data_IF_653950737016
#
_entry.id   IF_653950737016
#
_cell.length_a   1.000
_cell.length_b   1.000
_cell.length_c   1.000
_cell.angle_alpha   90.00
_cell.angle_beta   90.00
_cell.angle_gamma   90.00
#
_symmetry.space_group_name_H-M   'P 1'
#
loop_
_entity.id
_entity.type
_entity.pdbx_description
1 polymer ?
#
# COMPACT_ATOMS: atom_id res chain seq x y z
N UNK A 1 -8.24 26.17 12.40
CA UNK A 1 -8.12 24.74 12.21
C UNK A 1 -7.70 24.18 13.41
N UNK A 2 -6.34 23.81 13.07
CA UNK A 2 -5.18 23.27 14.13
C UNK A 2 -4.64 23.81 15.10
N UNK A 3 -4.54 24.85 14.95
CA UNK A 3 -3.99 26.15 15.70
C UNK A 3 -5.14 26.01 16.93
N UNK A 4 -6.29 25.78 16.86
CA UNK A 4 -7.66 25.43 17.80
C UNK A 4 -7.53 24.01 18.41
N UNK A 5 -6.93 23.28 17.25
CA UNK A 5 -7.22 21.77 17.94
C UNK A 5 -5.59 22.06 19.26
N UNK A 6 -5.28 22.88 19.22
CA UNK A 6 -3.89 22.93 20.02
C UNK A 6 -4.03 23.67 21.24
N UNK A 7 -4.92 24.71 21.00
CA UNK A 7 -5.55 25.36 21.61
C UNK A 7 -6.59 25.00 23.50
N UNK A 8 -7.64 23.62 22.36
CA UNK A 8 -8.23 22.85 22.98
C UNK A 8 -7.43 21.54 23.91
N UNK A 9 -6.71 21.08 23.23
CA UNK A 9 -6.13 19.98 23.44
C UNK A 9 -6.11 19.83 24.58
N UNK A 10 -4.73 20.54 25.70
CA UNK A 10 -4.68 20.64 26.87
C UNK A 10 -5.68 21.23 27.91
N UNK A 11 -6.64 21.03 27.41
CA UNK A 11 -7.70 21.67 28.45
C UNK A 11 -8.83 20.86 28.56
N UNK A 12 -9.36 20.93 30.10
CA UNK A 12 -10.60 19.34 30.34
C UNK A 12 -12.00 20.30 30.87
N UNK A 13 -12.50 20.90 29.82
CA UNK A 13 -13.84 21.48 30.05
C UNK A 13 -14.65 20.80 29.38
N UNK A 14 -16.29 20.26 29.57
CA UNK A 14 -16.56 19.64 28.61
C UNK A 14 -17.16 20.73 27.31
N UNK A 15 -17.14 21.74 27.02
CA UNK A 15 -17.43 22.75 26.15
C UNK A 15 -15.95 22.17 25.00
N UNK A 16 -14.94 21.95 25.87
CA UNK A 16 -13.53 22.02 25.12
C UNK A 16 -13.81 20.21 24.21
N UNK A 17 -14.33 19.46 25.12
CA UNK A 17 -14.14 17.83 24.46
C UNK A 17 -14.77 18.08 23.31
N UNK A 18 -16.32 19.12 23.17
CA UNK A 18 -17.22 18.85 21.83
C UNK A 18 -16.60 19.66 21.00
N UNK A 19 -16.28 20.80 21.35
CA UNK A 19 -15.12 21.51 20.30
C UNK A 19 -13.71 20.70 19.93
N UNK A 20 -13.32 19.87 20.27
CA UNK A 20 -12.04 18.72 19.78
C UNK A 20 -13.18 17.94 18.36
N UNK A 21 -14.29 17.38 19.19
CA UNK A 21 -15.22 16.14 18.66
C UNK A 21 -15.26 17.08 17.26
N UNK A 22 -15.97 18.05 17.48
CA UNK A 22 -16.38 18.95 15.97
C UNK A 22 -15.14 19.58 15.17
N UNK A 23 -14.03 19.36 15.58
CA UNK A 23 -12.66 20.12 14.70
C UNK A 23 -12.43 18.36 13.91
N UNK A 24 -12.31 17.39 14.81
CA UNK A 24 -12.11 16.24 14.28
C UNK A 24 -13.03 15.67 12.93
N UNK A 25 -14.47 16.03 13.63
CA UNK A 25 -15.26 15.71 12.33
C UNK A 25 -15.03 16.76 11.06
N UNK A 26 -14.54 17.91 11.18
CA UNK A 26 -14.45 18.45 10.75
C UNK A 26 -13.31 17.76 9.48
N UNK A 27 -12.30 17.77 9.87
CA UNK A 27 -11.07 16.78 9.37
C UNK A 27 -11.23 15.67 9.26
N UNK A 28 -12.25 15.03 9.25
CA UNK A 28 -13.19 14.09 8.32
C UNK A 28 -13.84 14.50 7.27
N UNK A 29 -14.05 15.59 6.98
CA UNK A 29 -14.27 16.21 5.62
C UNK A 29 -16.44 16.53 6.28
N UNK A 30 -16.88 16.77 7.87
CA UNK A 30 -18.32 17.13 7.88
C UNK A 30 -18.37 18.39 7.83
N UNK A 31 -19.32 19.21 7.51
CA UNK A 31 -19.48 20.41 7.34
C UNK A 31 -19.43 21.15 8.96
N UNK A 32 -18.86 22.12 8.88
CA UNK A 32 -18.65 23.29 9.59
C UNK A 32 -19.86 23.25 10.60
N UNK A 33 -20.17 23.40 11.95
CA UNK A 33 -21.36 23.45 12.74
C UNK A 33 -21.14 25.16 13.06
N UNK A 34 -22.49 25.25 13.73
CA UNK A 34 -22.24 27.00 14.15
C UNK A 34 -21.48 27.05 15.41
N UNK A 35 -21.32 25.87 16.37
CA UNK A 35 -20.42 26.18 17.23
C UNK A 35 -18.66 25.61 17.09
N UNK A 36 -18.82 25.74 15.84
CA UNK A 36 -17.27 24.80 15.37
C UNK A 36 -16.84 26.33 15.06
N UNK A 37 -17.36 27.31 14.42
CA UNK A 37 -17.22 28.97 13.95
C UNK A 37 -16.20 29.88 14.81
N UNK A 38 -16.59 29.42 16.30
CA UNK A 38 -16.32 29.77 17.39
C UNK A 38 -14.63 29.26 17.82
N UNK A 39 -14.55 28.31 17.07
CA UNK A 39 -13.03 27.55 17.04
C UNK A 39 -12.17 28.50 16.27
N UNK A 40 -12.67 29.27 15.27
CA UNK A 40 -12.08 29.98 14.33
C UNK A 40 -11.88 29.08 12.88
N UNK A 41 -12.69 27.78 12.76
CA UNK A 41 -13.04 27.04 11.50
C UNK A 41 -14.35 28.03 10.98
N UNK A 42 -14.02 28.11 9.85
CA UNK A 42 -14.94 29.11 9.26
C UNK A 42 -15.97 28.35 7.45
N UNK A 43 -15.34 27.79 7.14
CA UNK A 43 -15.11 27.12 6.51
C UNK A 43 -15.20 25.51 5.90
N UNK A 44 -16.05 25.19 5.23
CA UNK A 44 -16.14 23.90 4.74
C UNK A 44 -14.80 22.91 4.26
N UNK A 45 -14.37 21.81 3.70
CA UNK A 45 -13.13 21.08 3.06
C UNK A 45 -14.24 21.43 2.12
N UNK A 46 -13.63 21.44 1.13
CA UNK A 46 -14.06 21.91 -0.77
C UNK A 46 -12.76 20.92 -1.41
N UNK A 47 -13.03 20.76 -2.60
CA UNK A 47 -12.06 20.24 -3.58
C UNK A 47 -10.93 21.69 -4.13
N UNK A 48 -11.91 22.94 -3.85
CA UNK A 48 -10.89 24.19 -4.26
C UNK A 48 -9.74 24.19 -2.94
N UNK A 49 -10.47 23.98 -1.79
CA UNK A 49 -9.51 24.17 -0.54
C UNK A 49 -8.46 23.39 -0.04
N UNK A 50 -8.51 22.11 -0.83
CA UNK A 50 -8.09 20.82 0.41
C UNK A 50 -6.74 20.71 0.23
N UNK A 51 -6.10 21.53 -0.74
CA UNK A 51 -4.37 21.57 -1.11
C UNK A 51 -3.94 22.74 -0.16
N UNK A 52 -4.31 23.97 0.78
CA UNK A 52 -4.39 24.73 1.67
C UNK A 52 -4.29 24.06 2.91
N UNK A 53 -5.41 23.41 3.03
CA UNK A 53 -5.79 22.68 4.38
C UNK A 53 -4.30 21.76 4.60
N UNK A 54 -4.15 21.09 3.51
CA UNK A 54 -3.08 19.62 3.74
C UNK A 54 -1.65 20.29 3.47
N UNK A 55 -1.47 21.10 2.89
CA UNK A 55 0.00 22.08 3.35
C UNK A 55 0.02 22.67 4.96
N UNK A 56 -1.38 23.19 5.65
CA UNK A 56 -1.55 23.71 7.08
C UNK A 56 -1.10 22.30 7.82
N UNK A 57 -1.98 21.31 7.49
CA UNK A 57 -1.69 20.11 8.27
C UNK A 57 -0.08 19.81 8.03
N UNK A 58 0.38 19.62 7.26
CA UNK A 58 1.70 19.46 7.14
C UNK A 58 2.71 19.90 8.01
N UNK A 59 2.15 21.69 7.82
CA UNK A 59 3.27 22.26 8.54
C UNK A 59 3.34 21.87 10.18
N UNK A 60 1.94 21.68 10.60
CA UNK A 60 1.57 21.47 12.39
C UNK A 60 2.43 19.91 12.29
N UNK A 61 1.91 18.88 11.46
CA UNK A 61 2.92 17.78 11.80
C UNK A 61 4.55 17.70 11.91
N UNK A 62 5.06 18.72 11.32
CA UNK A 62 6.29 19.48 11.40
C UNK A 62 6.61 20.18 12.60
N UNK A 63 5.84 20.81 12.91
CA UNK A 63 6.09 21.39 14.08
C UNK A 63 5.69 20.82 15.30
N UNK A 64 4.91 19.66 15.44
CA UNK A 64 4.93 18.87 16.13
C UNK A 64 5.94 17.60 16.42
N UNK A 65 6.90 17.57 15.82
CA UNK A 65 8.10 17.28 15.59
C UNK A 65 8.35 15.45 14.82
N UNK A 66 7.59 15.82 13.74
CA UNK A 66 8.04 14.51 13.40
C UNK A 66 8.52 15.24 11.67
N UNK A 67 8.67 14.14 11.21
CA UNK A 67 9.65 14.81 9.80
C UNK A 67 8.37 14.68 8.70
N UNK A 68 7.21 14.58 8.82
CA UNK A 68 6.38 15.02 7.51
C UNK A 68 4.98 13.72 7.85
N UNK A 69 4.46 13.45 6.43
CA UNK A 69 3.44 12.71 6.38
C UNK A 69 3.35 11.45 5.60
N UNK A 70 3.32 9.95 5.49
CA UNK A 70 3.33 9.17 4.68
C UNK A 70 1.69 8.70 4.52
N UNK A 71 1.48 8.80 3.59
CA UNK A 71 0.01 9.10 2.32
C UNK A 71 0.06 7.19 1.47
N UNK A 72 -0.33 6.02 2.28
CA UNK A 72 -0.88 4.57 1.56
C UNK A 72 -2.01 4.29 1.20
N UNK A 73 -2.04 4.69 -0.03
CA UNK A 73 -3.08 4.29 -1.47
C UNK A 73 -2.73 2.89 -1.94
N UNK A 74 -3.93 1.88 -0.86
CA UNK A 74 -4.09 0.70 -1.69
C UNK A 74 -5.27 0.48 -3.45
N UNK A 75 -5.24 -0.41 -3.53
CA UNK A 75 -6.21 -0.42 -4.65
C UNK A 75 -6.25 -0.10 -5.59
N UNK A 76 -5.96 1.31 -5.95
CA UNK A 76 -6.02 2.24 -7.31
C UNK A 76 -6.75 1.93 -8.10
N UNK A 77 -6.84 0.88 -8.79
CA UNK A 77 -7.68 0.01 -9.83
C UNK A 77 -9.10 0.40 -9.25
N UNK A 78 -9.63 0.05 -8.10
CA UNK A 78 -11.01 0.48 -7.85
C UNK A 78 -11.36 1.43 -8.92
N UNK A 79 -10.50 2.51 -9.20
CA UNK A 79 -11.19 3.72 -9.97
C UNK A 79 -12.13 2.84 -11.42
N UNK A 80 -11.22 2.37 -11.93
CA UNK A 80 -11.39 1.81 -13.34
C UNK A 80 -12.93 0.53 -12.93
N UNK A 81 -13.18 0.00 -11.66
CA UNK A 81 -14.39 -0.27 -11.32
C UNK A 81 -15.44 0.55 -11.45
N UNK A 82 -15.51 1.56 -11.19
CA UNK A 82 -16.59 2.62 -10.79
C UNK A 82 -17.10 3.00 -12.37
N UNK A 83 -18.53 2.75 -12.10
CA UNK A 83 -20.03 2.49 -13.23
C UNK A 83 -19.66 4.21 -13.61
N UNK A 84 -19.83 5.21 -13.26
CA UNK A 84 -19.56 6.42 -13.49
C UNK A 84 -18.94 7.13 -14.07
N UNK A 85 -18.59 7.48 -15.47
CA UNK A 85 -17.28 8.17 -15.66
C UNK A 85 -17.31 9.77 -15.03
N UNK A 86 -18.05 10.46 -14.79
CA UNK A 86 -17.85 11.25 -13.60
C UNK A 86 -16.95 11.23 -12.70
N UNK A 87 -17.46 9.66 -12.05
CA UNK A 87 -16.83 9.58 -10.83
C UNK A 87 -15.63 8.80 -10.73
N UNK A 88 -15.20 8.50 -11.91
CA UNK A 88 -13.98 8.24 -12.87
C UNK A 88 -12.59 9.67 -12.01
N UNK A 89 -13.15 10.32 -13.51
CA UNK A 89 -12.95 11.71 -13.38
C UNK A 89 -12.57 12.25 -12.40
N UNK A 90 -13.47 12.13 -11.36
CA UNK A 90 -13.14 13.06 -10.00
C UNK A 90 -12.41 12.68 -9.37
N UNK A 91 -12.21 11.03 -9.67
CA UNK A 91 -11.35 10.21 -8.60
C UNK A 91 -9.80 10.49 -9.20
N UNK A 92 -9.67 10.49 -10.62
CA UNK A 92 -8.35 10.94 -10.92
C UNK A 92 -7.38 12.24 -11.28
N UNK A 93 -8.84 13.26 -11.08
CA UNK A 93 -8.38 14.15 -10.78
C UNK A 93 -7.62 14.20 -9.22
N UNK A 94 -8.33 14.07 -8.19
CA UNK A 94 -8.00 13.58 -6.99
C UNK A 94 -6.57 13.17 -6.74
N UNK A 95 -6.19 12.40 -7.84
CA UNK A 95 -4.69 11.68 -7.71
C UNK A 95 -3.51 12.52 -8.38
N UNK A 96 -4.45 13.42 -9.29
CA UNK A 96 -3.71 14.18 -9.91
C UNK A 96 -3.61 15.49 -9.31
N UNK A 97 -4.29 15.39 -8.25
CA UNK A 97 -3.85 16.64 -7.20
C UNK A 97 -3.17 16.43 -5.93
N UNK A 98 -3.40 15.12 -5.97
CA UNK A 98 -2.19 14.77 -4.75
C UNK A 98 -0.53 14.46 -5.56
N UNK A 99 -0.57 14.32 -6.34
CA UNK A 99 0.99 14.26 -7.19
C UNK A 99 1.44 16.07 -7.24
N UNK A 100 0.24 16.89 -7.86
CA UNK A 100 1.04 18.26 -7.86
C UNK A 100 1.15 18.47 -6.16
N UNK A 101 0.50 18.60 -5.30
CA UNK A 101 1.13 19.08 -3.85
C UNK A 101 2.02 18.28 -3.06
N UNK A 102 1.98 17.07 -3.26
CA UNK A 102 3.21 16.44 -3.04
C UNK A 102 4.69 16.98 -3.52
N UNK A 103 4.62 17.43 -4.57
CA UNK A 103 5.86 17.83 -5.40
C UNK A 103 6.33 19.36 -4.47
N UNK A 104 4.89 20.12 -4.01
CA UNK A 104 4.64 21.16 -3.47
C UNK A 104 5.18 21.25 -2.33
N UNK A 105 5.03 20.22 -1.52
CA UNK A 105 5.17 20.22 -0.07
C UNK A 105 6.19 19.12 0.57
N UNK A 106 7.34 19.42 0.37
CA UNK A 106 8.60 18.77 0.96
C UNK A 106 8.08 17.91 2.18
N UNK A 107 7.25 17.36 2.67
CA UNK A 107 6.65 16.86 4.19
C UNK A 107 5.64 15.74 3.63
N UNK A 108 5.32 15.50 2.32
CA UNK A 108 4.34 14.90 2.24
C UNK A 108 4.81 13.42 1.24
N UNK A 109 4.85 12.26 1.30
CA UNK A 109 4.99 11.20 0.73
C UNK A 109 3.56 10.29 0.78
N UNK A 110 3.27 10.29 -1.03
CA UNK A 110 2.28 9.54 -1.24
C UNK A 110 2.58 7.93 -1.85
N UNK A 111 2.23 6.86 -1.42
CA UNK A 111 2.52 6.06 -1.91
C UNK A 111 0.96 5.58 -2.55
N UNK A 112 1.06 5.27 -4.39
CA UNK A 112 0.26 4.02 -4.35
C UNK A 112 0.23 3.27 -4.97
N UNK A 113 -0.33 2.13 -4.58
CA UNK A 113 -0.66 0.41 -5.23
C UNK A 113 -1.68 0.31 -5.73
N UNK A 114 -1.47 -0.09 -7.03
CA UNK A 114 -2.55 -0.43 -8.24
C UNK A 114 -1.94 -1.34 -8.70
N UNK A 115 -3.06 -2.01 -9.74
CA UNK A 115 -2.38 -3.13 -10.38
C UNK A 115 -2.31 -2.78 -11.68
N UNK A 116 -1.71 -3.42 -13.03
CA UNK A 116 -1.24 -2.77 -14.24
C UNK A 116 -2.61 -2.11 -14.95
N UNK A 117 -3.93 -3.18 -14.90
CA UNK A 117 -5.07 -2.38 -15.11
C UNK A 117 -5.60 -1.16 -14.87
N UNK A 118 -4.95 -0.14 -13.60
CA UNK A 118 -5.12 1.04 -13.94
C UNK A 118 -4.48 1.86 -14.63
N UNK A 119 -3.19 1.06 -15.09
CA UNK A 119 -2.22 2.33 -16.03
C UNK A 119 -2.38 1.43 -17.43
N UNK A 120 -2.95 0.55 -17.67
CA UNK A 120 -2.75 -0.14 -19.16
C UNK A 120 -4.85 0.02 -20.00
N UNK A 121 -5.37 0.77 -18.90
CA UNK A 121 -6.70 0.31 -19.69
C UNK A 121 -7.16 2.03 -20.01
N UNK A 122 -7.50 2.16 -21.49
CA UNK A 122 -7.38 3.59 -22.41
C UNK A 122 -8.63 3.92 -21.81
N UNK A 123 -9.91 3.39 -21.32
CA UNK A 123 -10.88 3.85 -21.40
C UNK A 123 -11.89 4.45 -19.57
N UNK A 124 -11.42 3.26 -18.93
CA UNK A 124 -11.31 3.25 -17.41
C UNK A 124 -9.87 4.11 -16.40
N UNK A 125 -9.07 3.75 -16.83
CA UNK A 125 -8.05 4.04 -16.11
C UNK A 125 -7.22 5.09 -16.25
N UNK A 126 -6.02 5.45 -15.96
CA UNK A 126 -5.38 6.70 -15.85
C UNK A 126 -5.38 7.05 -16.86
N UNK A 127 -5.52 6.54 -18.29
CA UNK A 127 -5.45 7.08 -19.73
C UNK A 127 -6.81 7.26 -20.66
N UNK A 128 -7.64 7.39 -19.26
CA UNK A 128 -9.24 8.24 -19.81
C UNK A 128 -8.73 9.65 -19.01
N UNK A 129 -8.33 9.93 -18.18
CA UNK A 129 -7.88 11.35 -17.60
C UNK A 129 -6.59 12.16 -18.04
N UNK A 130 -5.84 12.67 -19.54
CA UNK A 130 -5.09 13.28 -20.18
C UNK A 130 -4.49 14.14 -19.33
N UNK A 131 -4.88 14.91 -18.18
CA UNK A 131 -4.05 15.47 -17.49
C UNK A 131 -4.04 14.51 -16.10
N UNK A 132 -3.94 13.43 -15.55
CA UNK A 132 -3.13 12.69 -15.02
C UNK A 132 -2.17 12.02 -15.76
N UNK A 133 -3.38 11.39 -16.73
CA UNK A 133 -2.16 10.51 -17.84
C UNK A 133 -0.46 11.46 -18.22
N UNK A 134 -0.42 12.24 -18.21
CA UNK A 134 0.43 13.27 -18.71
C UNK A 134 1.71 13.51 -17.86
N UNK A 135 0.86 13.26 -16.88
CA UNK A 135 2.54 12.82 -15.63
C UNK A 135 2.91 11.81 -15.11
N UNK A 136 2.27 10.95 -15.82
CA UNK A 136 2.69 9.32 -15.27
C UNK A 136 3.14 8.53 -16.81
N UNK A 137 2.74 8.77 -17.97
CA UNK A 137 3.18 8.14 -18.80
C UNK A 137 4.53 8.46 -19.48
N UNK A 138 5.41 9.50 -19.25
CA UNK A 138 6.90 9.82 -19.86
C UNK A 138 7.37 8.54 -18.73
N UNK A 139 7.28 8.15 -17.40
CA UNK A 139 7.65 7.33 -16.84
C UNK A 139 7.83 5.27 -17.13
N UNK A 140 6.59 5.85 -17.90
CA UNK A 140 6.16 4.45 -18.34
C UNK A 140 6.99 4.38 -19.97
N UNK A 141 6.64 5.14 -21.10
CA UNK A 141 7.08 5.21 -22.24
C UNK A 141 8.79 4.57 -22.19
N UNK A 142 9.57 4.80 -21.60
CA UNK A 142 10.93 5.40 -21.56
C UNK A 142 11.88 3.88 -21.35
N UNK A 143 10.91 2.57 -21.16
CA UNK A 143 11.87 1.61 -20.44
C UNK A 143 12.67 1.43 -19.82
N UNK A 144 13.03 2.37 -19.07
CA UNK A 144 13.58 3.46 -17.91
C UNK A 144 12.98 3.15 -16.29
N UNK A 145 12.10 2.05 -16.14
CA UNK A 145 10.63 2.15 -15.31
C UNK A 145 11.77 1.18 -13.92
N UNK A 146 12.84 0.31 -14.29
CA UNK A 146 13.24 -0.15 -13.43
C UNK A 146 14.97 0.07 -13.78
N UNK A 147 15.52 1.78 -14.25
CA UNK A 147 16.62 2.24 -13.57
C UNK A 147 16.64 3.34 -12.68
N UNK A 148 15.57 3.94 -11.91
CA UNK A 148 15.91 4.93 -11.25
C UNK A 148 14.64 4.27 -10.31
N UNK A 149 14.81 4.46 -8.78
CA UNK A 149 13.90 4.38 -7.77
C UNK A 149 13.08 5.76 -7.42
N UNK A 150 13.17 6.74 -8.33
CA UNK A 150 12.95 8.43 -8.40
C UNK A 150 11.82 8.43 -9.19
N UNK A 151 11.43 7.37 -9.93
CA UNK A 151 10.76 7.31 -10.63
C UNK A 151 9.30 7.41 -10.60
N UNK A 152 8.19 8.47 -10.85
CA UNK A 152 7.09 8.20 -10.04
C UNK A 152 6.13 6.61 -10.17
N UNK A 153 6.44 6.26 -11.08
CA UNK A 153 5.71 4.98 -11.42
C UNK A 153 7.01 3.80 -11.28
N UNK A 154 6.47 3.00 -9.97
CA UNK A 154 7.61 1.67 -9.99
C UNK A 154 6.74 0.70 -10.49
N UNK A 155 7.49 -0.10 -11.66
CA UNK A 155 7.11 -1.11 -11.99
C UNK A 155 7.18 -2.36 -11.19
N UNK A 156 6.77 -3.33 -10.18
CA UNK A 156 7.65 -4.69 -9.82
C UNK A 156 7.41 -5.95 -10.82
N UNK A 157 8.59 -6.26 -11.42
CA UNK A 157 8.64 -6.97 -12.02
C UNK A 157 8.04 -8.69 -11.03
N UNK A 158 7.54 -9.47 -12.21
CA UNK A 158 6.96 -10.98 -11.32
C UNK A 158 8.56 -11.47 -10.65
N UNK A 159 8.16 -12.78 -10.02
CA UNK A 159 9.89 -13.03 -8.91
C UNK A 159 10.28 -13.90 -9.79
N UNK A 160 11.15 -13.75 -10.21
CA UNK A 160 12.05 -14.84 -10.52
C UNK A 160 12.54 -15.53 -9.57
N UNK A 161 13.04 -17.09 -9.96
CA UNK A 161 13.71 -18.06 -9.62
C UNK A 161 14.34 -17.64 -7.88
N UNK A 162 15.52 -16.93 -7.96
CA UNK A 162 16.25 -15.98 -7.24
C UNK A 162 15.68 -15.42 -6.15
N UNK A 163 14.35 -14.37 -6.58
CA UNK A 163 13.79 -13.95 -5.46
C UNK A 163 12.93 -15.08 -4.63
N UNK A 164 12.03 -15.99 -5.69
CA UNK A 164 11.63 -17.51 -4.52
C UNK A 164 12.43 -17.97 -3.98
N UNK A 165 13.35 -17.76 -4.43
CA UNK A 165 14.39 -18.54 -3.48
C UNK A 165 15.19 -17.63 -2.13
N UNK A 166 15.18 -16.65 -2.16
CA UNK A 166 15.68 -15.59 -1.05
C UNK A 166 13.74 -15.55 -0.04
N UNK A 167 12.84 -15.52 -1.33
CA UNK A 167 11.09 -15.30 -0.38
C UNK A 167 11.33 -16.43 0.84
N UNK A 168 11.42 -17.75 -0.14
CA UNK A 168 11.28 -19.24 0.73
C UNK A 168 12.59 -19.15 1.85
N UNK A 169 13.49 -18.79 1.60
CA UNK A 169 14.45 -18.32 2.92
C UNK A 169 14.10 -17.90 4.18
N UNK A 170 13.18 -16.60 4.30
CA UNK A 170 12.86 -15.77 4.60
C UNK A 170 12.06 -16.45 5.23
N UNK A 171 11.25 -17.35 4.91
CA UNK A 171 9.77 -17.85 5.21
C UNK A 171 10.40 -18.53 5.97
N UNK A 172 11.06 -19.55 5.73
CA UNK A 172 11.60 -20.53 6.61
C UNK A 172 12.16 -20.11 8.24
N UNK A 173 13.29 -18.67 7.86
CA UNK A 173 13.65 -17.99 9.42
C UNK A 173 12.90 -17.55 10.09
N UNK A 174 11.63 -16.97 9.62
CA UNK A 174 10.78 -16.48 10.08
C UNK A 174 9.81 -17.57 11.06
N UNK A 175 9.62 -19.06 10.42
CA UNK A 175 8.69 -19.69 10.85
C UNK A 175 9.90 -20.33 11.93
N UNK A 176 11.00 -20.65 11.79
CA UNK A 176 11.90 -21.03 12.84
C UNK A 176 11.99 -20.14 13.97
N UNK A 177 11.63 -18.47 13.64
CA UNK A 177 11.65 -17.76 14.91
C UNK A 177 10.39 -17.86 15.84
N UNK A 178 9.39 -17.92 15.29
CA UNK A 178 8.28 -17.76 15.47
C UNK A 178 7.79 -19.35 16.27
N UNK A 179 8.04 -20.21 15.58
CA UNK A 179 7.98 -21.69 16.73
C UNK A 179 8.99 -21.82 17.27
N UNK A 180 9.89 -21.39 17.52
CA UNK A 180 11.22 -21.56 18.54
C UNK A 180 12.04 -22.98 18.65
N UNK A 181 12.36 -23.25 16.76
CA UNK A 181 12.51 -24.33 16.76
C UNK A 181 13.82 -24.29 15.57
N UNK A 182 14.82 -25.02 14.91
CA UNK A 182 15.98 -25.33 13.76
C UNK A 182 15.30 -25.77 12.37
N UNK A 183 14.18 -24.69 12.00
CA UNK A 183 13.73 -24.79 10.22
C UNK A 183 14.81 -25.12 9.57
N UNK A 184 15.92 -24.81 9.82
CA UNK A 184 17.24 -24.94 8.63
C UNK A 184 17.95 -26.14 9.03
N UNK A 185 17.60 -26.85 10.03
CA UNK A 185 17.85 -28.08 9.85
C UNK A 185 17.22 -29.18 9.19
N UNK A 186 16.08 -29.08 8.83
CA UNK A 186 15.22 -29.91 7.63
C UNK A 186 14.85 -29.00 6.50
N UNK A 187 14.58 -27.78 6.37
CA UNK A 187 14.64 -27.01 5.15
C UNK A 187 15.44 -26.12 4.71
N UNK A 188 16.78 -26.41 4.66
CA UNK A 188 17.70 -26.12 4.26
C UNK A 188 17.84 -25.42 2.82
N UNK A 189 19.10 -24.90 2.26
CA UNK A 189 18.91 -24.53 0.65
C UNK A 189 18.78 -25.47 -0.64
N UNK A 190 19.24 -26.60 -0.33
CA UNK A 190 19.08 -27.62 -1.12
C UNK A 190 17.43 -27.76 -1.30
N UNK A 191 16.46 -28.14 0.10
CA UNK A 191 15.71 -28.52 0.29
C UNK A 191 14.42 -26.53 -0.59
N UNK A 192 15.14 -25.80 0.23
CA UNK A 192 14.28 -24.46 -0.75
C UNK A 192 14.21 -24.68 -2.24
N UNK A 193 15.75 -24.89 -2.59
CA UNK A 193 15.69 -24.75 -4.43
C UNK A 193 14.85 -26.10 -4.65
N UNK A 194 14.94 -27.05 -4.27
CA UNK A 194 14.16 -28.34 -4.54
C UNK A 194 12.23 -27.37 -4.97
N UNK A 195 12.22 -27.47 -3.64
CA UNK A 195 10.83 -26.61 -3.48
C UNK A 195 10.60 -25.87 -4.42
N UNK A 196 11.39 -24.74 -4.58
CA UNK A 196 11.14 -23.31 -5.29
C UNK A 196 11.01 -24.13 -7.26
N UNK A 197 11.88 -25.03 -7.41
CA UNK A 197 11.81 -25.79 -8.93
C UNK A 197 10.51 -26.24 -9.06
N UNK A 198 10.33 -26.90 -7.98
CA UNK A 198 8.75 -27.85 -8.27
C UNK A 198 7.45 -26.70 -8.32
N UNK A 199 7.64 -26.08 -7.16
CA UNK A 199 6.58 -25.02 -7.90
C UNK A 199 6.59 -24.34 -9.18
N UNK A 200 7.73 -23.69 -9.78
CA UNK A 200 7.46 -23.01 -11.32
C UNK A 200 7.29 -23.69 -11.96
N UNK A 201 7.87 -25.40 -11.93
CA UNK A 201 7.33 -26.35 -12.92
C UNK A 201 5.94 -27.03 -12.85
N UNK A 202 4.99 -26.75 -11.82
CA UNK A 202 3.76 -27.76 -11.70
C UNK A 202 2.98 -26.47 -11.24
N UNK A 203 3.15 -24.96 -10.89
CA UNK A 203 2.05 -23.73 -10.54
C UNK A 203 2.34 -22.59 -10.95
N UNK A 204 1.66 -21.53 -10.79
CA UNK A 204 2.05 -20.13 -11.65
C UNK A 204 2.29 -19.37 -10.66
N UNK A 205 3.64 -18.88 -11.14
CA UNK A 205 4.66 -17.94 -10.35
C UNK A 205 3.73 -16.42 -9.88
N UNK A 206 2.83 -16.44 -10.88
CA UNK A 206 2.05 -15.31 -10.23
C UNK A 206 1.23 -15.35 -8.09
N UNK A 207 0.96 -16.47 -8.16
CA UNK A 207 0.28 -17.20 -7.18
C UNK A 207 0.94 -17.48 -6.05
N UNK A 208 1.87 -16.10 -5.53
CA UNK A 208 2.87 -15.91 -4.79
C UNK A 208 1.91 -16.14 -3.31
N UNK A 209 0.55 -16.01 -3.23
CA UNK A 209 0.10 -16.29 -1.92
C UNK A 209 0.08 -18.09 -1.46
N UNK A 210 -0.17 -18.87 -2.98
CA UNK A 210 -0.36 -20.35 -2.92
C UNK A 210 1.15 -20.83 -2.55
N UNK A 211 2.07 -20.16 -3.20
CA UNK A 211 3.60 -20.62 -2.31
C UNK A 211 3.65 -20.18 -1.28
N UNK A 212 3.84 -19.29 -0.77
CA UNK A 212 3.43 -18.91 0.50
C UNK A 212 2.84 -19.88 1.68
N UNK A 213 1.67 -20.13 1.56
CA UNK A 213 0.35 -21.59 2.43
C UNK A 213 1.21 -22.44 2.08
N UNK A 214 1.58 -23.13 0.96
CA UNK A 214 2.11 -24.62 0.95
C UNK A 214 3.63 -24.31 1.29
N UNK A 215 4.43 -23.73 1.43
CA UNK A 215 5.50 -23.93 2.26
C UNK A 215 5.40 -23.56 3.39
N UNK A 216 4.48 -22.92 4.10
CA UNK A 216 4.28 -22.63 5.98
C UNK A 216 3.36 -24.28 6.20
N UNK A 217 2.78 -24.63 5.21
CA UNK A 217 2.15 -25.52 5.87
C UNK A 217 3.52 -27.31 5.52
N UNK A 218 4.30 -26.98 4.53
CA UNK A 218 4.92 -28.31 4.78
C UNK A 218 5.99 -27.90 5.67
N UNK A 219 6.21 -26.50 6.77
CA UNK A 219 7.00 -26.04 7.58
C UNK A 219 6.38 -26.85 9.01
N UNK A 220 5.10 -26.58 8.96
CA UNK A 220 4.39 -26.89 10.14
C UNK A 220 4.38 -28.02 10.21
N UNK A 221 4.39 -29.05 9.03
CA UNK A 221 4.15 -30.62 9.44
C UNK A 221 5.43 -31.41 9.81
N UNK A 222 6.67 -30.51 8.97
CA UNK A 222 8.07 -30.73 9.66
C UNK A 222 8.56 -30.29 11.08
N UNK A 223 7.63 -29.23 11.82
CA UNK A 223 8.30 -28.95 13.17
C UNK A 223 7.38 -29.72 14.02
N UNK A 224 5.97 -30.64 13.39
CA UNK A 224 5.60 -31.49 14.09
C UNK A 224 6.10 -32.87 14.16
N UNK A 225 6.49 -33.32 13.09
CA UNK A 225 7.24 -34.76 12.76
C UNK A 225 8.90 -34.67 13.29
N UNK A 226 9.36 -33.83 12.86
CA UNK A 226 10.88 -33.62 13.16
C UNK A 226 11.54 -34.69 12.19
N UNK A 227 11.49 -34.93 10.72
CA UNK A 227 11.94 -35.43 10.10
C UNK A 227 12.32 -34.98 8.68
N UNK A 228 13.01 -35.16 7.50
CA UNK A 228 14.07 -34.53 6.61
C UNK A 228 13.05 -35.01 4.95
N UNK A 229 12.63 -36.20 5.37
CA UNK A 229 11.79 -36.77 4.07
C UNK A 229 10.29 -36.05 3.62
N UNK A 230 10.01 -35.73 4.57
CA UNK A 230 8.41 -34.47 4.53
C UNK A 230 8.27 -33.92 3.32
N UNK A 231 9.83 -33.04 3.07
CA UNK A 231 9.55 -31.82 1.83
C UNK A 231 9.60 -32.97 0.69
N UNK A 232 9.91 -34.40 0.36
CA UNK A 232 10.23 -35.34 -0.79
C UNK A 232 8.71 -35.44 -1.04
N UNK A 233 8.08 -36.61 0.62
CA UNK A 233 6.72 -37.09 0.43
C UNK A 233 5.39 -36.12 -0.28
N UNK A 234 6.04 -34.70 0.96
CA UNK A 234 4.67 -33.68 0.39
C UNK A 234 4.80 -32.64 -0.63
N UNK A 235 5.53 -32.97 -1.54
CA UNK A 235 6.03 -32.49 -3.18
C UNK A 235 5.62 -33.45 -3.83
N UNK A 236 5.50 -34.72 -4.18
CA UNK A 236 4.84 -35.48 -4.81
C UNK A 236 3.21 -35.13 -4.61
N UNK A 237 2.92 -35.04 -3.19
CA UNK A 237 1.10 -35.02 -3.59
C UNK A 237 0.56 -33.37 -2.88
N UNK A 238 1.62 -32.40 -3.33
CA UNK A 238 1.32 -31.03 -3.62
C UNK A 238 0.81 -30.97 -5.21
N UNK A 239 -0.84 -30.53 -4.84
CA UNK A 239 -0.96 -29.87 -6.03
C UNK A 239 -1.21 -28.21 -6.05
N UNK A 240 -0.30 -27.59 -7.03
CA UNK A 240 -0.12 -26.58 -7.26
C UNK A 240 -1.09 -25.00 -8.04
N UNK A 241 -1.79 -24.37 -7.31
CA UNK A 241 -2.96 -23.61 -8.05
C UNK A 241 -2.39 -23.15 -8.98
N UNK A 242 -2.95 -23.06 -10.53
CA UNK A 242 -2.64 -22.82 -11.70
C UNK A 242 -3.97 -21.85 -12.31
N UNK A 243 -3.45 -20.55 -12.44
CA UNK A 243 -4.77 -19.76 -13.31
C UNK A 243 -5.43 -20.99 -14.78
N UNK A 244 -6.76 -20.88 -14.31
CA UNK A 244 -7.53 -21.28 -15.16
C UNK A 244 -7.53 -20.14 -16.67
#
# INVERSE_FOLDING_TARGET
>A
ALRACLQYANTDSPDHRMWIQGIVAWLQGYHVTSELKTTGIRSNVTIGNVSEILGSFLRFVRASGYAGLVLLLDEAEAITSLAQSRKRDEANQNIRKLLDNADEHSSLYVLFATTPRFLMDPDNGAQSYPALWTRIKDVISGGLQQASSRSTVIVLPPFDQGAFEDLASRIVDTHSRAYKWNASDYCGEAAIRKYVSAFLQRGDPRMIRAFIRALVYVLDVMEERRETSILEDTLDTLEFETEE
#
